data_IF_663143686868
#
_entry.id   IF_663143686868
#
_cell.length_a   1.000
_cell.length_b   1.000
_cell.length_c   1.000
_cell.angle_alpha   90.00
_cell.angle_beta   90.00
_cell.angle_gamma   90.00
#
_symmetry.space_group_name_H-M   'P 1'
#
loop_
_entity.id
_entity.type
_entity.pdbx_description
1 polymer ?
#
# COMPACT_ATOMS: atom_id res chain seq x y z
N UNK A 1 26.74 -6.31 98.16
CA UNK A 1 25.26 -5.56 98.60
C UNK A 1 24.97 -4.50 97.68
N UNK A 2 24.04 -4.34 96.88
CA UNK A 2 23.70 -3.18 96.37
C UNK A 2 23.92 -3.31 94.94
N UNK A 3 22.95 -3.47 93.73
CA UNK A 3 22.60 -3.44 92.27
C UNK A 3 23.05 -2.20 91.23
N UNK A 4 22.96 -1.63 90.17
CA UNK A 4 23.31 -2.47 88.98
C UNK A 4 24.09 -1.65 87.84
N UNK A 5 24.28 -1.80 86.43
CA UNK A 5 23.54 -1.66 85.25
C UNK A 5 24.03 -2.25 84.23
N UNK A 6 22.96 -2.78 83.37
CA UNK A 6 22.85 -2.86 82.11
C UNK A 6 24.21 -2.90 81.02
N UNK A 7 24.32 -3.95 79.97
CA UNK A 7 23.92 -3.69 78.85
C UNK A 7 23.57 -5.14 77.85
N UNK A 8 22.67 -5.11 77.63
CA UNK A 8 22.37 -6.25 76.24
C UNK A 8 22.42 -5.75 75.34
N UNK A 9 23.42 -6.17 73.99
CA UNK A 9 23.24 -5.81 72.38
C UNK A 9 22.80 -7.27 71.56
N UNK A 10 21.45 -7.02 71.37
CA UNK A 10 21.24 -7.89 70.33
C UNK A 10 21.84 -7.64 69.00
N UNK A 11 22.57 -8.60 68.19
CA UNK A 11 22.91 -8.62 67.08
C UNK A 11 21.69 -9.13 65.85
N UNK A 12 21.51 -7.73 65.02
CA UNK A 12 21.03 -8.19 63.58
C UNK A 12 22.01 -8.19 62.77
N UNK A 13 21.25 -9.32 62.09
CA UNK A 13 22.26 -9.61 60.45
C UNK A 13 21.28 -9.09 59.69
N UNK A 14 21.85 -8.34 58.95
CA UNK A 14 21.26 -7.55 57.68
C UNK A 14 20.93 -8.66 56.81
N UNK A 15 20.65 -8.93 55.62
CA UNK A 15 20.66 -9.72 54.68
C UNK A 15 20.04 -8.84 53.63
N UNK A 16 21.13 -8.73 52.82
CA UNK A 16 21.64 -8.24 51.87
C UNK A 16 20.71 -9.02 50.37
N UNK A 17 19.14 -8.45 50.36
CA UNK A 17 18.57 -8.91 49.06
C UNK A 17 18.97 -8.40 47.83
N UNK A 18 19.75 -8.96 46.75
CA UNK A 18 20.11 -8.77 45.23
C UNK A 18 18.60 -9.19 44.39
N UNK A 19 18.32 -7.80 44.12
CA UNK A 19 16.88 -8.13 43.35
C UNK A 19 17.49 -7.70 41.95
N UNK A 20 17.03 -8.13 40.91
CA UNK A 20 17.87 -7.87 39.88
C UNK A 20 17.33 -6.76 39.15
N UNK A 21 17.59 -6.02 38.63
CA UNK A 21 17.47 -4.39 37.72
C UNK A 21 16.47 -5.18 36.42
N UNK A 22 15.36 -5.00 36.53
CA UNK A 22 14.17 -4.93 35.57
C UNK A 22 14.50 -3.69 34.78
N UNK A 23 14.54 -4.19 33.61
CA UNK A 23 15.23 -3.17 32.23
C UNK A 23 13.46 -3.08 32.14
N UNK A 24 13.03 -1.84 32.39
CA UNK A 24 11.77 -1.30 31.54
C UNK A 24 11.95 -0.89 30.03
N UNK A 25 11.74 -2.00 29.29
CA UNK A 25 11.74 -2.07 28.05
C UNK A 25 10.61 -0.39 27.48
N UNK A 26 11.77 -0.02 26.95
CA UNK A 26 11.27 1.45 26.61
C UNK A 26 9.71 0.91 25.72
N UNK A 27 8.69 1.39 26.15
CA UNK A 27 7.30 1.10 25.16
C UNK A 27 8.11 1.72 23.72
N UNK A 28 7.56 1.09 22.50
CA UNK A 28 8.24 2.32 21.25
C UNK A 28 7.15 3.28 21.01
N UNK A 29 7.38 4.51 21.27
CA UNK A 29 6.28 5.20 20.70
C UNK A 29 5.74 5.16 19.28
N UNK A 30 4.35 4.81 19.75
CA UNK A 30 3.31 4.66 18.52
C UNK A 30 3.73 5.97 17.79
N UNK A 31 4.32 5.92 16.56
CA UNK A 31 4.45 6.62 15.33
C UNK A 31 3.33 7.14 14.92
N UNK A 32 2.42 8.43 15.52
CA UNK A 32 1.50 8.74 15.11
C UNK A 32 1.89 9.78 13.92
N UNK A 33 2.54 9.50 12.67
CA UNK A 33 2.68 10.40 11.51
C UNK A 33 2.26 9.40 10.55
N UNK A 34 1.49 10.32 9.48
CA UNK A 34 0.81 9.53 8.59
C UNK A 34 1.65 8.78 7.70
N UNK A 35 1.92 7.54 7.22
CA UNK A 35 2.36 6.72 6.62
C UNK A 35 2.15 6.77 4.99
N UNK A 36 2.91 7.29 4.15
CA UNK A 36 3.50 7.51 2.82
C UNK A 36 3.47 6.38 1.77
N UNK A 37 2.80 5.75 1.00
CA UNK A 37 3.08 4.95 -0.04
C UNK A 37 3.49 5.76 -1.39
N UNK A 38 4.79 5.65 -1.66
CA UNK A 38 5.16 5.95 -3.08
C UNK A 38 5.04 4.61 -3.96
N UNK A 39 4.07 4.40 -5.00
CA UNK A 39 3.41 3.67 -5.61
C UNK A 39 4.54 3.50 -7.08
N UNK A 40 5.11 2.40 -7.21
CA UNK A 40 5.74 2.23 -8.65
C UNK A 40 4.37 2.18 -9.94
N UNK A 41 4.28 3.07 -11.08
CA UNK A 41 3.44 2.67 -11.90
C UNK A 41 3.61 2.01 -13.03
N UNK A 42 3.37 0.86 -13.43
CA UNK A 42 3.24 -0.04 -14.66
C UNK A 42 4.28 -0.82 -14.10
N UNK A 43 5.10 -1.47 -13.50
CA UNK A 43 6.02 -2.70 -12.84
C UNK A 43 5.99 -3.75 -13.96
N UNK A 44 6.51 -4.32 -14.75
CA UNK A 44 5.56 -5.43 -15.87
C UNK A 44 7.20 -6.56 -15.64
N UNK A 45 8.38 -5.98 -15.31
CA UNK A 45 9.60 -7.02 -15.60
C UNK A 45 10.48 -6.92 -13.93
N UNK A 46 10.90 -8.36 -13.69
CA UNK A 46 11.83 -8.00 -12.49
C UNK A 46 12.81 -6.94 -12.30
N UNK A 47 13.64 -6.46 -13.53
CA UNK A 47 14.84 -5.80 -13.81
C UNK A 47 13.62 -4.24 -13.05
N UNK A 48 12.54 -3.99 -13.61
CA UNK A 48 11.62 -2.41 -13.28
C UNK A 48 11.83 -2.82 -11.52
N UNK A 49 11.40 -3.87 -11.21
CA UNK A 49 11.39 -3.76 -9.55
C UNK A 49 12.27 -3.88 -9.06
N UNK A 50 13.43 -3.68 -9.25
CA UNK A 50 14.71 -3.45 -8.89
C UNK A 50 14.94 -1.45 -9.05
N UNK A 51 14.30 -1.61 -10.16
CA UNK A 51 14.93 0.25 -10.51
C UNK A 51 14.08 1.15 -9.27
N UNK A 52 12.40 0.66 -9.64
CA UNK A 52 11.32 1.24 -8.61
C UNK A 52 11.94 1.00 -6.67
N UNK A 53 12.81 0.09 -6.87
CA UNK A 53 12.91 -0.08 -5.66
C UNK A 53 14.39 0.93 -5.14
N UNK A 54 15.17 0.82 -6.14
CA UNK A 54 16.15 1.67 -6.11
C UNK A 54 15.77 3.19 -5.75
N UNK A 55 15.05 3.63 -6.89
CA UNK A 55 14.08 5.14 -6.58
C UNK A 55 13.12 5.28 -5.30
N UNK A 56 13.29 4.44 -4.67
CA UNK A 56 12.45 4.57 -3.23
C UNK A 56 10.92 4.47 -3.12
N UNK A 57 11.11 3.58 -4.21
CA UNK A 57 9.39 3.11 -4.30
C UNK A 57 9.28 2.49 -3.02
N UNK A 58 8.12 2.08 -2.04
CA UNK A 58 7.46 1.14 -1.23
C UNK A 58 6.37 0.22 -1.34
N UNK A 59 5.73 0.45 -2.38
CA UNK A 59 4.73 -0.45 -3.34
C UNK A 59 5.02 -0.14 -4.40
N UNK A 60 3.91 -1.35 -5.07
CA UNK A 60 4.07 -1.25 -6.56
C UNK A 60 3.19 -1.55 -7.64
N UNK A 61 2.91 -0.78 -8.67
CA UNK A 61 1.79 -1.28 -9.19
C UNK A 61 2.33 -2.33 -10.49
N UNK A 62 0.95 -3.31 -10.49
CA UNK A 62 1.55 -4.27 -11.76
C UNK A 62 -0.18 -4.31 -12.82
N UNK A 63 -0.03 -4.04 -13.46
CA UNK A 63 -1.53 -4.60 -14.65
C UNK A 63 -1.02 -6.06 -14.90
N UNK A 64 -2.25 -6.62 -14.89
CA UNK A 64 -2.35 -8.29 -14.94
C UNK A 64 -3.36 -8.31 -15.80
N UNK A 65 -3.30 -8.99 -16.85
CA UNK A 65 -3.84 -9.88 -17.82
C UNK A 65 -3.49 -10.82 -17.92
N UNK A 66 -4.83 -11.49 -17.92
CA UNK A 66 -4.86 -13.18 -18.24
C UNK A 66 -4.94 -13.62 -19.48
N UNK A 67 -3.86 -14.20 -20.09
CA UNK A 67 -4.01 -15.35 -21.24
C UNK A 67 -3.53 -16.46 -21.42
N UNK A 68 -4.20 -17.12 -21.84
CA UNK A 68 -3.88 -18.77 -22.19
C UNK A 68 -3.94 -19.77 -20.56
N UNK A 69 -2.77 -19.70 -19.84
CA UNK A 69 -2.87 -20.70 -19.17
C UNK A 69 -2.32 -20.03 -17.59
N UNK A 70 -2.47 -18.78 -17.58
CA UNK A 70 -1.38 -18.02 -16.60
C UNK A 70 -1.69 -16.92 -16.62
N UNK A 71 -1.01 -15.88 -15.99
CA UNK A 71 -0.97 -14.12 -15.65
C UNK A 71 -0.12 -13.50 -16.19
N UNK A 72 0.05 -12.69 -16.88
CA UNK A 72 1.45 -11.56 -17.14
C UNK A 72 1.41 -10.42 -16.71
N UNK A 73 2.03 -9.74 -16.45
CA UNK A 73 2.35 -8.58 -16.08
C UNK A 73 2.35 -7.62 -18.20
N UNK A 74 1.26 -7.08 -18.03
CA UNK A 74 0.54 -6.39 -19.15
C UNK A 74 -0.78 -5.73 -18.98
N UNK A 75 -0.54 -4.35 -19.47
CA UNK A 75 -1.31 -3.44 -19.37
C UNK A 75 -2.71 -3.45 -20.62
N UNK A 76 -2.22 -4.10 -21.92
CA UNK A 76 -2.48 -3.70 -23.12
C UNK A 76 -3.50 -5.07 -23.70
N UNK A 77 -3.45 -6.35 -23.35
CA UNK A 77 -3.60 -7.51 -23.23
C UNK A 77 -3.08 -7.89 -24.71
N UNK A 78 -1.97 -7.62 -25.10
CA UNK A 78 -1.19 -7.96 -26.35
C UNK A 78 0.35 -8.44 -26.49
N UNK A 79 0.75 -9.61 -26.94
CA UNK A 79 1.73 -9.90 -26.81
C UNK A 79 3.02 -9.56 -26.83
N UNK A 80 2.99 -8.14 -27.39
CA UNK A 80 4.18 -7.09 -27.68
C UNK A 80 4.23 -6.09 -26.28
N UNK A 81 3.58 -5.75 -25.47
CA UNK A 81 3.52 -4.95 -24.50
C UNK A 81 3.42 -6.00 -23.38
N UNK A 82 3.69 -7.07 -23.03
CA UNK A 82 3.42 -8.37 -22.24
C UNK A 82 4.99 -8.32 -21.88
N UNK A 83 4.94 -7.91 -20.27
CA UNK A 83 6.72 -7.92 -19.84
C UNK A 83 6.35 -9.37 -19.23
N UNK A 84 6.88 -9.37 -17.64
CA UNK A 84 7.23 -10.99 -17.31
C UNK A 84 6.00 -11.86 -17.04
N UNK A 85 5.65 -13.23 -16.55
CA UNK A 85 4.40 -13.84 -16.36
C UNK A 85 4.77 -13.17 -14.66
N UNK A 86 3.52 -13.34 -14.21
CA UNK A 86 3.22 -12.62 -12.43
C UNK A 86 3.84 -14.14 -11.67
N UNK A 87 3.99 -14.39 -12.06
CA UNK A 87 4.73 -15.70 -11.23
C UNK A 87 6.22 -15.28 -10.87
N UNK A 88 7.02 -15.28 -12.45
CA UNK A 88 8.35 -14.75 -12.43
C UNK A 88 8.36 -13.26 -11.58
N UNK A 89 7.69 -12.58 -11.74
CA UNK A 89 7.57 -11.05 -11.19
C UNK A 89 7.17 -11.01 -9.56
N UNK A 90 6.48 -11.89 -9.37
CA UNK A 90 6.63 -11.84 -7.80
C UNK A 90 7.62 -12.89 -6.89
N UNK A 91 7.83 -14.21 -7.60
CA UNK A 91 8.84 -14.65 -6.63
C UNK A 91 9.99 -13.35 -7.09
N UNK A 92 9.97 -12.33 -8.05
CA UNK A 92 11.54 -11.55 -7.44
C UNK A 92 11.19 -10.34 -6.92
N UNK A 93 9.68 -9.77 -6.43
CA UNK A 93 9.15 -9.46 -5.43
C UNK A 93 9.80 -9.94 -4.37
N UNK A 94 9.50 -11.03 -3.79
CA UNK A 94 9.69 -11.97 -2.64
C UNK A 94 10.69 -12.10 -2.21
N UNK A 95 11.74 -11.83 -3.33
CA UNK A 95 13.61 -11.89 -3.12
C UNK A 95 13.74 -10.75 -2.45
N UNK A 96 13.24 -9.88 -3.20
CA UNK A 96 13.90 -8.66 -2.85
C UNK A 96 13.32 -8.11 -1.81
N UNK A 97 12.19 -9.20 -0.95
CA UNK A 97 11.52 -8.85 0.44
C UNK A 97 12.46 -9.04 1.27
N UNK A 98 12.67 -10.49 1.07
CA UNK A 98 13.73 -11.43 1.54
C UNK A 98 15.54 -10.95 2.14
N UNK A 99 15.68 -9.75 0.95
CA UNK A 99 16.95 -9.38 1.25
C UNK A 99 17.11 -8.03 1.78
N UNK A 100 15.24 -8.06 2.44
CA UNK A 100 15.36 -6.57 3.35
C UNK A 100 14.72 -5.55 2.90
N UNK A 101 13.97 -5.84 1.42
CA UNK A 101 13.65 -3.96 0.71
C UNK A 101 12.37 -3.87 1.45
N UNK A 102 11.91 -2.81 1.28
CA UNK A 102 11.01 -1.73 2.23
C UNK A 102 9.88 -1.85 0.85
N UNK A 103 8.98 -3.53 0.76
CA UNK A 103 7.85 -3.57 -0.12
C UNK A 103 6.89 -3.68 0.94
N UNK A 104 5.99 -2.68 0.77
CA UNK A 104 4.91 -3.31 1.84
C UNK A 104 3.42 -3.68 0.56
N UNK A 105 3.53 -3.40 -0.09
CA UNK A 105 2.36 -4.57 -0.96
C UNK A 105 2.63 -4.46 -2.50
N UNK A 106 1.66 -4.75 -2.99
CA UNK A 106 1.52 -4.54 -4.74
C UNK A 106 0.40 -4.48 -4.82
N UNK A 107 -0.05 -3.29 -5.96
CA UNK A 107 -1.45 -3.09 -6.46
C UNK A 107 -1.27 -3.84 -7.80
N UNK A 108 -2.47 -5.00 -7.81
CA UNK A 108 -3.01 -5.57 -8.89
C UNK A 108 -3.64 -5.36 -9.66
N UNK A 109 -3.17 -4.12 -10.85
CA UNK A 109 -4.42 -4.20 -11.62
C UNK A 109 -5.06 -4.49 -13.00
N UNK A 110 -5.75 -5.49 -12.47
CA UNK A 110 -6.63 -6.64 -12.82
C UNK A 110 -7.55 -6.18 -14.11
N UNK A 111 -7.11 -6.24 -15.40
CA UNK A 111 -7.79 -6.32 -16.63
C UNK A 111 -9.06 -7.15 -17.22
N UNK A 112 -8.70 -8.37 -16.91
CA UNK A 112 -9.93 -9.33 -17.20
C UNK A 112 -10.52 -9.89 -16.33
N UNK A 113 -10.57 -10.05 -14.84
CA UNK A 113 -10.69 -11.20 -13.85
C UNK A 113 -11.45 -12.69 -14.38
N UNK A 114 -12.28 -12.77 -15.54
CA UNK A 114 -13.28 -13.76 -16.29
C UNK A 114 -12.52 -14.22 -17.20
N UNK A 115 -11.53 -14.08 -17.57
CA UNK A 115 -11.04 -14.41 -19.00
C UNK A 115 -10.99 -16.23 -18.79
N UNK A 116 -10.34 -16.76 -17.55
CA UNK A 116 -10.19 -17.78 -17.42
C UNK A 116 -11.00 -18.58 -16.64
N UNK A 117 -11.60 -19.81 -16.75
CA UNK A 117 -12.21 -20.43 -15.70
C UNK A 117 -12.20 -21.19 -14.74
N UNK A 118 -12.44 -21.27 -13.12
CA UNK A 118 -11.81 -21.92 -12.20
C UNK A 118 -10.95 -22.90 -12.30
N UNK A 119 -9.92 -23.14 -11.79
CA UNK A 119 -9.30 -24.86 -11.70
C UNK A 119 -8.04 -24.56 -12.99
N UNK A 120 -7.86 -23.44 -13.82
CA UNK A 120 -6.82 -22.98 -14.35
C UNK A 120 -5.72 -21.97 -13.32
N UNK A 121 -4.17 -21.85 -13.91
CA UNK A 121 -3.71 -20.97 -13.68
C UNK A 121 -3.81 -19.21 -13.46
N UNK A 122 -4.46 -18.87 -15.01
CA UNK A 122 -4.82 -17.91 -15.04
C UNK A 122 -6.34 -17.57 -14.70
N UNK A 123 -6.84 -18.37 -13.96
CA UNK A 123 -8.14 -17.82 -13.51
C UNK A 123 -7.80 -16.96 -12.19
N UNK A 124 -8.93 -15.94 -11.52
CA UNK A 124 -8.66 -14.80 -10.75
C UNK A 124 -8.17 -16.37 -9.50
N UNK A 125 -9.12 -17.28 -9.05
CA UNK A 125 -8.41 -17.56 -7.67
C UNK A 125 -6.81 -18.27 -7.79
N UNK A 126 -6.42 -19.35 -9.78
CA UNK A 126 -5.26 -18.73 -9.48
C UNK A 126 -4.06 -17.84 -9.28
N UNK A 127 -4.36 -16.50 -9.82
CA UNK A 127 -3.94 -15.31 -9.41
C UNK A 127 -3.75 -14.76 -7.59
N UNK A 128 -5.00 -15.31 -6.78
CA UNK A 128 -5.00 -14.94 -5.92
C UNK A 128 -3.99 -16.38 -4.73
N UNK A 129 -4.29 -17.02 -5.07
CA UNK A 129 -3.53 -18.67 -4.86
C UNK A 129 -1.93 -17.96 -5.02
N UNK A 130 -1.52 -18.06 -5.88
CA UNK A 130 -0.30 -17.51 -6.46
C UNK A 130 0.01 -16.40 -5.46
N UNK A 131 -0.58 -15.64 -5.15
CA UNK A 131 -0.28 -14.35 -4.18
C UNK A 131 -0.17 -14.78 -2.70
N UNK A 132 -0.63 -15.53 -2.47
CA UNK A 132 -0.51 -16.51 -1.27
C UNK A 132 0.77 -17.40 -0.69
N UNK A 133 0.65 -17.65 -2.30
CA UNK A 133 1.98 -18.87 -1.83
C UNK A 133 3.17 -18.09 -2.28
N UNK A 134 3.47 -16.99 -3.11
CA UNK A 134 4.71 -16.09 -2.73
C UNK A 134 5.05 -14.94 -2.51
N UNK A 135 4.02 -13.95 -2.13
CA UNK A 135 3.94 -12.34 -2.17
C UNK A 135 3.74 -12.64 0.05
N UNK A 136 2.59 -13.27 0.22
CA UNK A 136 2.18 -13.20 1.31
C UNK A 136 2.69 -13.84 2.58
N UNK A 137 3.72 -14.96 2.42
CA UNK A 137 4.56 -15.57 3.40
C UNK A 137 6.10 -14.90 3.25
N UNK A 138 6.62 -13.66 2.90
CA UNK A 138 7.55 -12.63 3.19
C UNK A 138 7.20 -11.58 3.68
N UNK A 139 5.68 -11.12 4.12
CA UNK A 139 4.88 -9.96 4.70
C UNK A 139 4.76 -9.09 3.15
N UNK A 140 4.49 -9.26 2.04
CA UNK A 140 4.15 -8.42 0.93
C UNK A 140 2.94 -8.60 0.84
N UNK A 141 1.89 -7.52 1.11
CA UNK A 141 0.91 -7.55 0.98
C UNK A 141 0.10 -7.57 -0.34
N UNK A 142 -1.54 -7.91 -0.44
CA UNK A 142 -1.97 -7.50 -1.74
C UNK A 142 -3.11 -6.83 -2.08
N UNK A 143 -3.27 -5.39 -2.94
CA UNK A 143 -4.37 -4.77 -3.43
C UNK A 143 -5.14 -5.47 -4.71
N UNK A 144 -5.76 -6.01 -4.53
CA UNK A 144 -6.96 -6.10 -5.83
C UNK A 144 -7.42 -4.88 -6.24
N UNK A 145 -7.23 -4.21 -7.45
CA UNK A 145 -7.55 -2.82 -8.31
C UNK A 145 -8.69 -3.77 -9.04
N UNK A 146 -10.02 -3.16 -9.17
CA UNK A 146 -11.29 -3.57 -10.06
C UNK A 146 -11.71 -2.54 -10.68
N UNK A 147 -11.01 -1.89 -12.19
CA UNK A 147 -11.77 -0.30 -12.51
C UNK A 147 -12.71 -1.36 -13.82
N UNK A 148 -14.30 -1.20 -13.83
CA UNK A 148 -15.13 -0.88 -14.86
C UNK A 148 -15.06 -2.78 -14.33
N UNK A 149 -14.93 -3.82 -13.57
CA UNK A 149 -15.00 -5.23 -13.70
C UNK A 149 -15.41 -5.31 -12.37
N UNK A 150 -16.26 -4.37 -11.33
CA UNK A 150 -16.64 -4.54 -10.12
C UNK A 150 -17.82 -5.30 -10.14
N UNK A 151 -18.38 -5.74 -11.15
CA UNK A 151 -19.51 -6.66 -11.09
C UNK A 151 -18.81 -7.88 -11.66
N UNK A 152 -17.92 -7.95 -12.04
CA UNK A 152 -17.55 -9.35 -12.60
C UNK A 152 -17.60 -10.53 -11.48
N UNK A 153 -17.76 -11.59 -11.90
CA UNK A 153 -17.57 -13.01 -11.22
C UNK A 153 -15.86 -13.00 -10.32
N UNK A 154 -14.88 -12.14 -10.93
CA UNK A 154 -13.70 -12.74 -10.32
C UNK A 154 -13.47 -11.25 -9.12
N UNK A 155 -14.05 -10.07 -9.29
CA UNK A 155 -14.33 -9.47 -8.17
C UNK A 155 -15.03 -10.15 -7.02
N UNK A 156 -16.24 -10.52 -7.25
CA UNK A 156 -16.93 -11.70 -6.71
C UNK A 156 -16.38 -12.75 -5.69
N UNK A 157 -15.20 -13.77 -5.86
CA UNK A 157 -14.33 -14.53 -5.71
C UNK A 157 -13.00 -13.88 -4.80
N UNK A 158 -12.59 -12.65 -5.25
CA UNK A 158 -12.12 -12.11 -4.67
C UNK A 158 -12.94 -11.35 -2.87
N UNK A 159 -13.84 -10.12 -3.16
CA UNK A 159 -14.34 -10.10 -2.01
C UNK A 159 -14.64 -10.89 -1.52
N UNK A 160 -15.11 -12.40 -1.95
CA UNK A 160 -15.52 -13.10 -0.37
C UNK A 160 -15.22 -13.98 0.26
N UNK A 161 -13.70 -14.16 -0.48
CA UNK A 161 -12.28 -15.01 -0.09
C UNK A 161 -11.21 -14.23 0.70
N UNK A 162 -11.32 -12.74 0.44
CA UNK A 162 -10.10 -12.39 1.35
C UNK A 162 -9.39 -12.82 2.09
N UNK A 163 -8.58 -12.30 2.88
CA UNK A 163 -7.78 -12.12 4.17
C UNK A 163 -7.05 -11.22 4.64
N UNK A 164 -7.08 -10.89 5.96
CA UNK A 164 -6.04 -10.06 6.26
C UNK A 164 -4.93 -9.03 5.84
N UNK A 165 -4.42 -9.84 4.39
CA UNK A 165 -3.07 -9.56 4.15
C UNK A 165 -3.66 -8.99 2.36
N UNK A 166 -4.72 -9.05 2.37
CA UNK A 166 -5.49 -8.70 1.09
C UNK A 166 -6.36 -7.33 1.37
N UNK A 167 -6.79 -6.42 -0.05
CA UNK A 167 -7.89 -5.66 -0.07
C UNK A 167 -8.32 -5.28 -1.03
N UNK A 168 -9.10 -4.81 -1.36
CA UNK A 168 -10.15 -4.37 -3.02
C UNK A 168 -10.16 -2.81 -2.99
N UNK A 169 -9.23 -2.46 -4.37
CA UNK A 169 -9.31 -0.63 -4.69
C UNK A 169 -10.44 -1.06 -6.00
N UNK A 170 -11.32 0.28 -5.68
CA UNK A 170 -12.22 0.30 -6.96
C UNK A 170 -12.00 2.07 -7.12
N UNK A 171 -12.31 2.08 -8.46
CA UNK A 171 -11.58 3.78 -9.06
C UNK A 171 -12.69 4.26 -9.30
N UNK A 172 -12.71 5.48 -9.77
CA UNK A 172 -13.78 6.65 -9.78
C UNK A 172 -13.96 8.18 -8.65
N UNK A 173 -15.06 8.64 -8.72
CA UNK A 173 -15.69 9.47 -7.72
C UNK A 173 -15.65 9.05 -6.63
N UNK A 174 -15.91 9.81 -5.68
CA UNK A 174 -15.54 9.05 -4.21
C UNK A 174 -17.43 9.01 -4.10
N UNK A 175 -18.38 9.60 -4.54
CA UNK A 175 -19.55 9.10 -4.43
C UNK A 175 -19.39 7.72 -5.27
N UNK A 176 -19.65 7.25 -6.14
CA UNK A 176 -19.10 6.24 -7.24
C UNK A 176 -18.83 4.82 -6.35
N UNK A 177 -17.43 5.52 -5.46
CA UNK A 177 -16.98 4.77 -4.91
C UNK A 177 -17.82 3.71 -3.98
N UNK A 178 -18.15 4.45 -3.44
CA UNK A 178 -19.38 4.63 -2.10
C UNK A 178 -20.29 3.81 -2.53
N UNK A 179 -20.87 4.08 -3.55
CA UNK A 179 -22.23 3.28 -3.91
C UNK A 179 -21.64 1.66 -4.55
N UNK A 180 -20.70 1.76 -5.01
CA UNK A 180 -19.97 0.35 -5.67
C UNK A 180 -19.53 -0.29 -4.62
N UNK A 181 -18.93 -0.32 -3.35
CA UNK A 181 -18.79 -0.99 -2.12
C UNK A 181 -20.00 -1.52 -1.26
N UNK A 182 -21.14 0.06 -1.80
CA UNK A 182 -22.33 -0.16 -1.03
C UNK A 182 -23.26 -1.46 -1.45
N UNK A 183 -23.18 -1.42 -2.69
CA UNK A 183 -23.90 -2.57 -3.97
C UNK A 183 -23.43 -4.09 -3.69
N UNK A 184 -22.22 -3.45 -3.83
CA UNK A 184 -21.26 -5.14 -4.83
C UNK A 184 -20.36 -5.59 -3.40
N UNK A 185 -19.80 -5.11 -2.47
CA UNK A 185 -18.67 -5.06 -2.10
C UNK A 185 -19.04 -4.94 -0.29
N UNK A 186 -20.54 -5.81 -0.28
CA UNK A 186 -20.99 -5.44 1.09
C UNK A 186 -20.63 -6.40 2.72
N UNK A 187 -19.87 -7.39 1.92
CA UNK A 187 -18.75 -8.48 3.39
C UNK A 187 -17.43 -8.04 3.33
N UNK A 188 -16.64 -6.71 2.55
CA UNK A 188 -15.61 -6.29 2.94
C UNK A 188 -15.77 -5.13 4.23
N UNK A 189 -14.43 -5.75 4.88
CA UNK A 189 -14.32 -4.98 5.78
C UNK A 189 -14.10 -3.62 5.39
N UNK A 190 -15.01 -2.30 6.15
CA UNK A 190 -14.26 -0.73 5.78
C UNK A 190 -12.70 -0.64 5.52
N UNK A 191 -11.94 -1.02 6.35
CA UNK A 191 -10.32 -1.20 6.42
C UNK A 191 -9.57 -1.19 4.92
N UNK A 192 -10.41 -2.69 4.48
CA UNK A 192 -9.86 -3.43 3.27
C UNK A 192 -10.71 -2.56 2.02
N UNK A 193 -11.49 -2.00 2.21
CA UNK A 193 -12.10 -0.86 1.21
C UNK A 193 -10.92 0.57 0.24
N UNK A 194 -10.26 0.56 -0.51
CA UNK A 194 -9.21 1.03 -1.25
C UNK A 194 -10.40 1.77 -2.19
N UNK A 195 -9.85 3.42 -2.27
CA UNK A 195 -10.25 4.30 -3.23
C UNK A 195 -9.27 4.70 -4.10
N UNK A 196 -9.01 4.61 -5.06
CA UNK A 196 -8.40 5.81 -5.95
C UNK A 196 -9.04 6.74 -6.80
N UNK A 197 -8.44 7.42 -7.29
CA UNK A 197 -8.52 8.22 -8.30
C UNK A 197 -7.62 8.95 -8.89
N UNK A 198 -7.73 9.46 -10.53
CA UNK A 198 -6.59 9.84 -10.77
C UNK A 198 -6.47 10.07 -12.64
N UNK A 199 -5.14 10.48 -12.86
CA UNK A 199 -5.57 10.82 -14.63
C UNK A 199 -3.74 10.57 -15.17
N UNK A 200 -3.53 10.62 -16.07
CA UNK A 200 -2.39 10.40 -16.60
C UNK A 200 -1.81 11.40 -17.36
N UNK A 201 -2.62 12.85 -17.07
CA UNK A 201 -2.17 13.95 -16.97
C UNK A 201 -2.79 15.21 -16.12
N UNK A 202 -2.44 15.27 -14.59
CA UNK A 202 -2.98 15.90 -13.45
C UNK A 202 -3.30 17.19 -13.64
N UNK A 203 -2.75 18.04 -14.54
CA UNK A 203 -2.58 19.38 -15.14
C UNK A 203 -4.49 19.38 -15.88
N UNK A 204 -4.63 18.11 -16.56
CA UNK A 204 -5.96 18.45 -17.40
C UNK A 204 -7.24 18.19 -16.20
N UNK A 205 -7.10 18.12 -14.97
CA UNK A 205 -8.57 17.95 -14.30
C UNK A 205 -8.44 17.90 -12.89
N UNK A 206 -7.29 18.41 -12.21
CA UNK A 206 -6.39 18.47 -10.76
C UNK A 206 -7.49 19.19 -10.46
N UNK A 207 -7.72 20.58 -10.51
CA UNK A 207 -8.59 21.42 -9.95
C UNK A 207 -8.17 21.73 -8.61
N UNK A 208 -9.32 22.01 -7.41
CA UNK A 208 -8.72 22.27 -6.02
C UNK A 208 -9.38 21.53 -5.16
N UNK A 209 -8.81 21.33 -4.24
CA UNK A 209 -9.89 20.84 -2.51
C UNK A 209 -9.39 21.26 -1.61
N UNK A 210 -10.65 21.90 -0.69
CA UNK A 210 -11.91 20.95 -0.83
C UNK A 210 -12.93 21.88 -2.07
N UNK A 211 -13.27 21.30 -2.71
CA UNK A 211 -14.08 21.56 -3.68
C UNK A 211 -15.73 20.79 -4.18
N UNK A 212 -16.80 21.61 -4.67
CA UNK A 212 -18.13 21.05 -5.45
C UNK A 212 -17.23 20.26 -6.66
N UNK A 213 -16.52 20.36 -7.50
CA UNK A 213 -16.08 19.73 -8.52
C UNK A 213 -15.65 18.13 -8.80
N UNK A 214 -16.04 17.77 -9.87
CA UNK A 214 -15.08 16.25 -10.13
C UNK A 214 -14.05 16.27 -10.62
N UNK A 215 -13.03 16.81 -9.79
CA UNK A 215 -11.88 16.94 -10.08
C UNK A 215 -10.88 16.33 -9.56
N UNK A 216 -9.60 16.06 -9.92
CA UNK A 216 -8.64 14.91 -9.37
C UNK A 216 -8.41 15.29 -7.65
N UNK A 217 -8.24 16.30 -7.20
CA UNK A 217 -8.26 16.96 -5.70
C UNK A 217 -9.28 16.97 -4.84
N UNK A 218 -10.80 17.46 -5.57
CA UNK A 218 -11.91 17.17 -4.68
C UNK A 218 -12.21 15.76 -4.32
N UNK A 219 -12.30 14.66 -5.57
CA UNK A 219 -12.55 13.51 -5.50
C UNK A 219 -11.53 12.56 -4.36
N UNK A 220 -10.14 12.68 -4.11
CA UNK A 220 -9.55 12.29 -3.53
C UNK A 220 -9.56 12.76 -1.86
N UNK A 221 -9.58 14.24 -1.99
CA UNK A 221 -10.42 14.99 -0.62
C UNK A 221 -11.63 14.50 0.00
N UNK A 222 -12.72 14.35 -1.20
CA UNK A 222 -13.67 13.68 -0.57
C UNK A 222 -13.75 12.49 -0.01
N UNK A 223 -12.87 11.34 -0.54
CA UNK A 223 -12.79 10.12 0.01
C UNK A 223 -11.80 9.83 1.28
N UNK A 224 -10.64 10.83 1.31
CA UNK A 224 -9.92 10.97 2.41
C UNK A 224 -11.47 11.93 3.42
N UNK A 225 -12.01 12.27 3.46
CA UNK A 225 -13.23 12.42 4.77
C UNK A 225 -14.05 11.39 4.51
N UNK A 226 -14.29 10.13 4.10
CA UNK A 226 -15.05 9.24 3.52
C UNK A 226 -14.00 7.52 4.79
N UNK A 227 -12.52 8.01 4.63
CA UNK A 227 -11.95 7.31 5.61
C UNK A 227 -11.40 7.85 6.54
N UNK A 228 -11.59 8.81 7.17
CA UNK A 228 -11.44 9.77 8.45
C UNK A 228 -12.90 9.50 8.60
N UNK A 229 -14.03 9.48 8.12
CA UNK A 229 -14.91 8.78 8.79
C UNK A 229 -15.36 7.15 9.01
N UNK A 230 -14.15 5.94 8.80
CA UNK A 230 -13.96 4.96 9.00
C UNK A 230 -14.69 4.07 7.70
N UNK A 231 -15.17 5.07 6.83
CA UNK A 231 -15.91 4.09 5.93
C UNK A 231 -14.94 3.70 4.54
N UNK A 232 -13.89 4.03 4.86
CA UNK A 232 -13.18 3.33 4.05
C UNK A 232 -11.19 3.24 4.42
N UNK A 233 -10.49 2.55 4.24
CA UNK A 233 -8.94 2.27 4.83
C UNK A 233 -8.33 3.37 4.23
N UNK A 234 -7.80 3.26 2.97
CA UNK A 234 -6.85 4.39 2.12
C UNK A 234 -7.59 4.56 0.83
N UNK A 235 -6.94 5.81 0.58
CA UNK A 235 -7.01 6.68 -0.58
C UNK A 235 -5.82 6.78 -0.96
N UNK A 236 -5.58 6.73 -2.69
CA UNK A 236 -4.30 6.84 -3.35
C UNK A 236 -4.73 7.57 -4.63
N UNK A 237 -3.76 8.22 -4.83
CA UNK A 237 -3.76 9.41 -6.38
C UNK A 237 -3.53 8.49 -7.35
N UNK A 238 -3.38 9.01 -8.50
CA UNK A 238 -2.52 8.50 -9.55
C UNK A 238 -2.72 9.80 -10.76
N UNK A 239 -1.72 9.41 -12.03
CA UNK A 239 -0.16 9.32 -12.00
C UNK A 239 0.53 10.58 -12.02
N UNK A 240 1.30 10.87 -10.73
CA UNK A 240 2.02 11.68 -10.90
C UNK A 240 3.48 11.51 -11.72
N UNK A 241 4.01 12.27 -12.60
CA UNK A 241 5.14 12.47 -13.36
C UNK A 241 6.22 13.39 -12.18
N UNK A 242 7.04 13.62 -13.39
CA UNK A 242 8.06 14.44 -13.25
C UNK A 242 7.56 15.81 -13.78
N UNK A 243 8.29 16.57 -12.61
CA UNK A 243 7.14 18.39 -12.95
C UNK A 243 5.76 18.72 -12.21
N UNK A 244 5.82 17.51 -11.52
CA UNK A 244 4.08 17.17 -10.95
C UNK A 244 4.46 18.14 -9.13
N UNK A 245 5.35 18.24 -9.26
CA UNK A 245 5.68 18.77 -7.31
C UNK A 245 4.53 19.47 -6.89
N UNK A 246 4.03 20.32 -7.19
CA UNK A 246 2.90 21.24 -7.03
C UNK A 246 1.43 20.08 -6.68
N UNK A 247 0.95 19.42 -7.53
CA UNK A 247 -0.29 18.11 -7.61
C UNK A 247 0.29 17.13 -6.38
N UNK A 248 1.46 16.68 -6.43
CA UNK A 248 2.00 15.84 -5.17
C UNK A 248 1.62 16.43 -3.97
N UNK A 249 2.35 18.00 -3.46
CA UNK A 249 2.03 18.81 -2.18
C UNK A 249 0.47 18.73 -2.36
N UNK A 250 -0.50 18.83 -3.23
CA UNK A 250 -1.98 18.69 -2.63
C UNK A 250 -2.14 18.07 -2.42
N UNK A 251 -1.97 16.63 -3.65
CA UNK A 251 -2.52 15.61 -2.90
C UNK A 251 -2.41 14.72 -1.77
N UNK A 252 -0.98 15.12 -0.73
CA UNK A 252 -0.69 14.66 0.27
C UNK A 252 -1.21 15.66 1.78
N UNK A 253 -1.10 17.18 1.36
CA UNK A 253 -1.38 17.96 2.22
C UNK A 253 -2.45 18.40 2.23
N UNK A 254 -2.89 18.78 0.95
CA UNK A 254 -4.94 19.15 0.82
C UNK A 254 -5.58 18.17 0.80
N UNK A 255 -5.55 17.15 -0.33
CA UNK A 255 -6.22 16.21 -0.53
C UNK A 255 -6.12 14.87 0.68
N UNK A 256 -4.99 14.80 1.46
CA UNK A 256 -4.67 14.48 2.65
C UNK A 256 -4.88 12.44 1.83
N UNK A 257 -4.44 12.33 0.35
CA UNK A 257 -3.96 10.90 -0.11
C UNK A 257 -3.17 9.94 1.01
N UNK A 258 -2.61 8.86 1.05
CA UNK A 258 -2.30 8.07 1.77
C UNK A 258 -1.28 6.99 0.93
N UNK A 259 -0.97 7.62 -0.57
CA UNK A 259 -0.31 7.14 -1.68
C UNK A 259 -0.31 7.70 -2.92
N UNK A 260 0.51 7.72 -3.44
CA UNK A 260 0.35 8.45 -5.07
C UNK A 260 1.28 7.22 -5.88
N UNK A 261 0.21 6.83 -6.97
CA UNK A 261 1.19 6.21 -8.18
C UNK A 261 1.72 6.79 -9.14
N UNK A 262 3.08 6.87 -8.94
CA UNK A 262 4.27 7.92 -9.61
C UNK A 262 5.31 7.00 -10.73
N UNK A 263 5.29 7.60 -12.18
CA UNK A 263 6.34 7.21 -13.16
C UNK A 263 5.61 8.06 -14.43
N UNK A 264 5.53 6.97 -15.40
CA UNK A 264 5.59 7.66 -16.89
C UNK A 264 3.91 6.90 -16.92
N UNK A 265 3.10 8.01 -17.54
CA UNK A 265 1.56 8.08 -17.24
C UNK A 265 1.05 6.35 -18.43
N UNK A 266 1.90 6.68 -19.38
CA UNK A 266 1.91 5.34 -21.04
C UNK A 266 2.67 4.55 -21.38
N UNK A 267 3.94 3.94 -20.04
CA UNK A 267 5.03 3.63 -20.41
C UNK A 267 5.09 2.42 -19.02
N UNK A 268 6.05 1.50 -19.89
CA UNK A 268 6.23 0.75 -18.80
C UNK A 268 7.16 1.54 -17.35
N UNK A 269 7.60 1.02 -16.36
CA UNK A 269 9.01 1.93 -15.54
C UNK A 269 9.63 1.70 -16.10
N UNK A 270 10.76 2.18 -15.62
CA UNK A 270 12.36 1.91 -16.16
C UNK A 270 13.44 2.82 -15.34
N UNK A 271 14.89 2.50 -15.59
CA UNK A 271 15.61 3.17 -14.66
C UNK A 271 15.80 4.69 -15.76
N UNK A 272 15.07 5.78 -15.61
CA UNK A 272 15.16 6.79 -16.12
C UNK A 272 14.97 7.79 -15.15
N UNK A 273 15.25 9.28 -16.09
CA UNK A 273 15.31 10.42 -14.69
C UNK A 273 13.64 10.81 -14.16
N UNK A 274 13.23 10.50 -15.33
CA UNK A 274 11.43 10.81 -15.53
C UNK A 274 11.05 10.23 -13.79
N UNK A 275 10.88 8.91 -14.08
CA UNK A 275 10.38 8.25 -12.69
C UNK A 275 11.09 8.38 -11.39
N UNK A 276 12.01 8.45 -11.61
CA UNK A 276 12.89 9.26 -10.01
C UNK A 276 12.65 10.06 -10.11
N UNK A 277 12.16 11.13 -10.66
CA UNK A 277 12.18 12.55 -10.30
C UNK A 277 10.68 12.47 -9.69
N UNK A 278 9.91 12.10 -10.37
CA UNK A 278 8.43 11.90 -9.91
C UNK A 278 8.74 11.22 -8.59
N UNK A 279 9.36 10.05 -8.55
CA UNK A 279 9.38 9.57 -7.00
C UNK A 279 9.59 10.19 -5.74
N UNK A 280 10.89 11.14 -6.36
CA UNK A 280 11.89 12.11 -5.16
C UNK A 280 10.84 13.28 -4.64
N UNK A 281 9.41 13.69 -5.84
CA UNK A 281 9.18 14.95 -5.45
C UNK A 281 7.80 14.25 -3.67
N UNK A 282 7.16 12.92 -4.36
CA UNK A 282 6.95 12.44 -2.73
C UNK A 282 7.48 12.41 -1.87
N UNK A 283 8.78 11.33 -1.86
CA UNK A 283 9.89 11.78 -0.66
C UNK A 283 10.57 12.65 -0.06
N UNK A 284 10.49 14.00 -1.01
CA UNK A 284 11.03 14.68 -0.63
C UNK A 284 9.97 16.00 0.21
N UNK A 285 8.10 15.52 -0.06
CA UNK A 285 7.24 16.44 0.81
C UNK A 285 7.26 15.60 2.02
N UNK A 286 7.06 14.17 2.19
CA UNK A 286 7.36 13.49 3.26
C UNK A 286 8.39 14.16 4.30
N UNK A 287 9.69 14.16 3.48
CA UNK A 287 11.13 14.92 4.55
C UNK A 287 10.60 16.12 4.91
N UNK A 288 10.06 17.05 4.39
CA UNK A 288 9.94 18.30 4.31
C UNK A 288 8.40 18.31 5.84
N UNK A 289 7.88 17.51 5.45
CA UNK A 289 6.94 17.42 6.48
C UNK A 289 7.00 16.56 7.22
N UNK A 290 8.26 16.18 8.10
CA UNK A 290 8.66 14.78 8.93
C UNK A 290 8.14 15.06 10.02
N UNK A 291 7.25 15.95 10.45
CA UNK A 291 6.67 16.01 11.58
C UNK A 291 5.47 16.11 11.85
N UNK A 292 4.52 15.71 10.77
CA UNK A 292 3.61 14.78 10.28
C UNK A 292 3.26 13.84 9.49
N UNK A 293 4.38 13.74 8.46
CA UNK A 293 4.66 12.53 7.61
C UNK A 293 5.67 11.89 7.81
N UNK A 294 5.56 10.77 7.38
CA UNK A 294 6.97 9.54 6.74
C UNK A 294 6.51 8.60 6.02
N UNK A 295 7.43 8.17 5.24
CA UNK A 295 7.78 6.94 4.48
C UNK A 295 7.28 5.72 5.47
N UNK A 296 6.19 4.92 4.44
CA UNK A 296 5.36 4.01 5.10
C UNK A 296 6.37 2.79 4.59
N UNK A 297 6.54 1.89 5.91
CA UNK A 297 7.72 0.91 5.86
C UNK A 297 6.74 -0.74 5.54
N UNK A 298 7.42 -1.57 5.56
CA UNK A 298 6.88 -3.37 4.93
C UNK A 298 6.22 -3.48 6.91
N UNK A 299 6.17 -2.66 7.65
CA UNK A 299 5.39 -3.17 9.08
C UNK A 299 4.20 -2.41 8.84
N UNK A 300 3.46 -1.14 8.44
CA UNK A 300 2.58 -0.60 7.70
C UNK A 300 1.39 -1.11 7.57
N UNK A 301 0.38 -1.40 7.97
CA UNK A 301 -1.12 -1.74 7.27
C UNK A 301 -1.09 -0.94 6.51
N UNK A 302 -1.80 -1.41 5.00
CA UNK A 302 -1.94 -0.59 3.48
C UNK A 302 -3.29 -0.53 3.71
N UNK A 303 -3.87 -0.59 4.77
CA UNK A 303 -5.11 -0.55 4.64
C UNK A 303 -5.71 -0.37 6.70
#
# INVERSE_FOLDING_TARGET
MHLPRYLVHILYTIALLNLPSVSLAKAAEVDTKRPIYAIAHRVLTPEEVTYALSHGANALEVDLTAWFYRWWADHDGKLWSAGSSAEELFEHIAAQRRTGQNIAFVWLDIKNPDYCREGTGCSIEGLRDLVRETLEPVGVRALYGFFETEDSRGYGVIRDSMNENEAVCLSGTADRVMELYKSTGTSIPAKQMIMDYGGGELEKGFGQCPGDSGDTCTELWKGSKNRDDGKLGKIFGWTSREDDTEFVDKMLGEASVDGIIYGFPNDEYKDDSGPRAAGQDIIEFVRSHSDTHRMATRNDPPW
#
